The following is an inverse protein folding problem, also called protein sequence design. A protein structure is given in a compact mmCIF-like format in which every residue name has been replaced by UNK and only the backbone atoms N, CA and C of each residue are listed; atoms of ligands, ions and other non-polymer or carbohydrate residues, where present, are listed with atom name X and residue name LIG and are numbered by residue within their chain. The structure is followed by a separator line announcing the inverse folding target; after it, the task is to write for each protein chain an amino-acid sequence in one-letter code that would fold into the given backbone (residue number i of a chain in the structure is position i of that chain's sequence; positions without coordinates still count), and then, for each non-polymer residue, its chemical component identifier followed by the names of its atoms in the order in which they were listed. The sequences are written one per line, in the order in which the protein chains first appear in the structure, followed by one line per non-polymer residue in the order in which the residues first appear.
data_IF_522076686741
#
_entry.id   IF_522076686741
#
_cell.length_a   1.000
_cell.length_b   1.000
_cell.length_c   1.000
_cell.angle_alpha   90.00
_cell.angle_beta   90.00
_cell.angle_gamma   90.00
#
_symmetry.space_group_name_H-M   'P 1'
#
loop_
_entity.id
_entity.type
_entity.pdbx_description
1 polymer ?
#
# COMPACT_ATOMS: atom_id res chain seq x y z
N UNK A 1 -32.10 -2.19 -24.64
CA UNK A 1 -30.72 -2.11 -24.37
C UNK A 1 -29.80 -2.44 -24.27
N UNK A 2 -28.81 -2.15 -24.99
CA UNK A 2 -27.52 -2.36 -25.37
C UNK A 2 -26.74 -3.33 -24.49
N UNK A 3 -26.79 -4.13 -24.51
CA UNK A 3 -25.76 -4.78 -23.54
C UNK A 3 -24.56 -4.57 -23.58
N UNK A 4 -24.60 -4.13 -22.04
CA UNK A 4 -22.33 -3.31 -21.75
C UNK A 4 -21.57 -4.49 -22.01
N UNK A 5 -20.47 -3.92 -22.82
CA UNK A 5 -19.89 -4.82 -23.13
C UNK A 5 -18.74 -5.51 -21.80
N UNK A 6 -18.31 -6.56 -22.12
CA UNK A 6 -17.40 -7.53 -20.87
C UNK A 6 -16.49 -7.12 -20.73
N UNK A 7 -15.33 -5.99 -21.02
CA UNK A 7 -14.47 -5.33 -20.20
C UNK A 7 -15.49 -4.15 -19.07
N UNK A 8 -16.63 -4.06 -19.16
CA UNK A 8 -17.22 -2.51 -18.81
C UNK A 8 -17.90 -3.46 -17.58
N UNK A 9 -18.43 -4.57 -17.94
CA UNK A 9 -19.32 -5.46 -16.96
C UNK A 9 -18.11 -6.41 -15.85
N UNK A 10 -16.89 -6.29 -16.22
CA UNK A 10 -15.58 -6.61 -15.51
C UNK A 10 -15.53 -5.68 -14.68
N UNK A 11 -15.11 -4.38 -14.96
CA UNK A 11 -15.13 -2.91 -14.49
C UNK A 11 -15.96 -3.04 -13.05
N UNK A 12 -17.44 -3.09 -13.67
CA UNK A 12 -18.58 -3.03 -12.80
C UNK A 12 -18.25 -3.85 -11.34
N UNK A 13 -18.52 -5.43 -11.73
CA UNK A 13 -17.83 -6.21 -10.70
C UNK A 13 -16.53 -5.91 -9.73
N UNK A 14 -15.72 -5.49 -9.88
CA UNK A 14 -14.65 -5.09 -9.37
C UNK A 14 -14.87 -4.25 -8.18
N UNK A 15 -15.12 -3.01 -8.73
CA UNK A 15 -15.97 -2.16 -7.86
C UNK A 15 -16.99 -2.74 -6.86
N UNK A 16 -17.59 -3.07 -7.37
CA UNK A 16 -18.94 -4.32 -6.06
C UNK A 16 -17.94 -4.83 -4.94
N UNK A 17 -17.08 -5.17 -5.70
CA UNK A 17 -16.17 -6.48 -4.80
C UNK A 17 -15.97 -5.55 -3.72
N UNK A 18 -15.27 -4.29 -3.89
CA UNK A 18 -14.30 -3.58 -3.30
C UNK A 18 -15.61 -2.98 -2.37
N UNK A 19 -16.72 -1.95 -2.71
CA UNK A 19 -17.55 -1.82 -1.89
C UNK A 19 -18.16 -2.96 -0.49
N UNK A 20 -17.80 -3.87 -1.46
CA UNK A 20 -18.69 -4.61 -0.19
C UNK A 20 -17.34 -5.54 0.71
N UNK A 21 -16.26 -4.99 -0.03
CA UNK A 21 -15.05 -5.41 1.11
C UNK A 21 -14.76 -4.41 2.25
N UNK A 22 -14.68 -3.45 1.67
CA UNK A 22 -14.70 -1.82 3.04
C UNK A 22 -16.00 -1.79 3.91
N UNK A 23 -17.06 -2.52 3.79
CA UNK A 23 -17.84 -2.73 4.90
C UNK A 23 -17.78 -3.67 6.22
N UNK A 24 -18.03 -3.11 7.07
CA UNK A 24 -17.56 -3.47 8.43
C UNK A 24 -18.52 -5.04 8.33
N UNK A 25 -17.69 -6.01 8.78
CA UNK A 25 -17.86 -7.46 9.04
C UNK A 25 -18.24 -7.51 9.94
N UNK A 26 -19.30 -7.95 10.83
CA UNK A 26 -20.11 -8.21 11.47
C UNK A 26 -19.05 -9.53 12.69
N UNK A 27 -18.69 -8.99 13.79
CA UNK A 27 -17.73 -10.51 14.75
C UNK A 27 -16.23 -10.32 14.06
N UNK A 28 -15.67 -9.27 13.49
CA UNK A 28 -14.59 -9.32 13.48
C UNK A 28 -13.90 -8.54 14.71
N UNK A 29 -12.33 -9.14 15.34
CA UNK A 29 -11.61 -7.80 16.29
C UNK A 29 -11.20 -6.77 15.15
N UNK A 30 -11.37 -6.05 15.93
CA UNK A 30 -10.90 -4.37 15.38
C UNK A 30 -9.94 -3.48 16.20
N UNK A 31 -9.17 -2.75 15.88
CA UNK A 31 -7.85 -2.14 16.39
C UNK A 31 -8.77 -0.90 17.07
N UNK A 32 -8.81 -1.28 18.36
CA UNK A 32 -8.98 -0.04 19.19
C UNK A 32 -7.67 0.68 19.64
N UNK A 33 -7.76 2.44 19.58
CA UNK A 33 -6.67 3.30 20.20
C UNK A 33 -7.76 4.19 20.99
N UNK A 34 -7.29 4.47 21.99
CA UNK A 34 -8.03 5.63 23.03
C UNK A 34 -8.18 6.88 22.51
N UNK A 35 -9.23 7.40 23.53
CA UNK A 35 -10.01 8.30 22.91
C UNK A 35 -9.07 9.72 22.56
N UNK A 36 -8.23 10.54 22.60
CA UNK A 36 -7.22 11.00 21.73
C UNK A 36 -7.40 10.72 20.24
N UNK A 37 -7.00 9.37 19.79
CA UNK A 37 -7.62 9.09 18.04
C UNK A 37 -8.48 8.97 18.43
N UNK A 38 -9.84 8.69 18.97
CA UNK A 38 -11.33 8.73 18.18
C UNK A 38 -11.49 10.31 17.68
N UNK A 39 -11.22 11.04 18.87
CA UNK A 39 -11.17 12.54 17.79
C UNK A 39 -10.12 12.86 16.72
N UNK A 40 -9.26 12.87 16.43
CA UNK A 40 -8.13 12.96 15.02
C UNK A 40 -9.03 11.72 13.94
N UNK A 41 -9.08 10.84 14.23
CA UNK A 41 -10.13 9.67 13.56
C UNK A 41 -11.58 10.61 13.27
N UNK A 42 -12.38 11.14 14.01
CA UNK A 42 -13.49 12.07 13.20
C UNK A 42 -12.99 13.20 12.61
N UNK A 43 -11.99 13.99 13.30
CA UNK A 43 -10.98 14.88 12.07
C UNK A 43 -10.72 14.50 10.58
N UNK A 44 -9.94 13.56 10.93
CA UNK A 44 -9.69 12.88 9.24
C UNK A 44 -10.73 12.41 8.54
N UNK A 45 -12.07 12.08 9.37
CA UNK A 45 -13.29 11.59 8.08
C UNK A 45 -13.80 12.60 7.73
N UNK A 46 -13.63 13.87 8.51
CA UNK A 46 -13.97 15.25 7.78
C UNK A 46 -13.09 15.82 6.58
N UNK A 47 -11.99 15.22 6.87
CA UNK A 47 -10.62 15.46 5.76
C UNK A 47 -10.32 14.56 4.91
N UNK A 48 -11.01 13.55 4.58
CA UNK A 48 -11.50 12.29 3.51
C UNK A 48 -12.90 13.34 2.94
N UNK A 49 -13.53 13.97 3.42
CA UNK A 49 -14.59 14.34 2.29
C UNK A 49 -14.68 15.45 1.71
N UNK A 50 -13.45 16.73 1.96
CA UNK A 50 -12.86 17.29 1.71
C UNK A 50 -11.45 17.79 0.91
N UNK A 51 -10.64 16.67 1.14
CA UNK A 51 -9.51 16.61 0.45
C UNK A 51 -10.06 15.36 -0.73
N UNK A 52 -9.35 16.05 -2.30
CA UNK A 52 -9.61 15.34 -3.48
C UNK A 52 -8.75 13.83 -3.12
N UNK A 53 -9.45 12.42 -3.35
CA UNK A 53 -8.94 11.60 -3.34
C UNK A 53 -7.67 11.14 -3.46
N UNK A 54 -6.67 11.49 -4.47
CA UNK A 54 -5.83 11.69 -4.59
C UNK A 54 -4.54 11.82 -3.70
N UNK A 55 -4.39 13.20 -2.57
CA UNK A 55 -4.07 13.51 -1.90
C UNK A 55 -3.40 12.77 -0.53
N UNK A 56 -4.69 11.96 -0.17
CA UNK A 56 -4.63 11.42 1.03
C UNK A 56 -3.96 9.84 0.89
N UNK A 57 -3.45 9.20 0.02
CA UNK A 57 -2.28 8.07 -0.52
C UNK A 57 -1.16 8.65 -0.23
N UNK A 58 -0.53 9.77 -0.47
CA UNK A 58 0.14 10.65 -0.28
C UNK A 58 0.87 10.98 1.00
N UNK A 59 -0.42 11.30 1.87
CA UNK A 59 -0.02 12.17 3.30
C UNK A 59 -0.06 10.49 4.25
N UNK A 60 -0.65 9.86 4.28
CA UNK A 60 -0.48 8.29 4.34
C UNK A 60 0.89 7.30 4.29
N UNK A 61 0.96 7.29 2.81
CA UNK A 61 2.83 6.80 2.41
C UNK A 61 3.58 7.44 2.87
N UNK A 62 3.56 9.30 2.96
CA UNK A 62 4.82 9.78 3.39
C UNK A 62 4.95 9.72 5.25
N UNK A 63 3.79 9.60 6.18
CA UNK A 63 3.47 8.39 7.21
C UNK A 63 4.37 7.81 8.01
N UNK A 64 3.90 6.51 6.49
CA UNK A 64 4.20 5.33 6.96
C UNK A 64 6.10 5.58 6.25
N UNK A 65 6.70 6.40 5.67
CA UNK A 65 7.73 5.84 4.95
C UNK A 65 8.67 7.08 6.30
N UNK A 66 8.07 7.83 7.27
CA UNK A 66 8.84 8.05 8.23
C UNK A 66 8.71 7.48 9.18
N UNK A 67 7.86 6.84 9.37
CA UNK A 67 7.77 5.79 10.74
C UNK A 67 8.84 4.40 10.33
N UNK A 68 8.79 3.95 9.39
CA UNK A 68 9.66 2.66 8.81
C UNK A 68 10.88 3.20 8.99
N UNK A 69 11.53 4.37 8.17
CA UNK A 69 12.82 5.39 8.33
C UNK A 69 12.90 5.47 9.80
N UNK A 70 12.01 5.90 10.85
CA UNK A 70 12.82 6.02 12.14
C UNK A 70 13.10 4.55 12.51
N UNK A 71 12.33 3.53 12.61
CA UNK A 71 12.08 2.13 13.18
C UNK A 71 13.51 1.38 12.99
N UNK A 72 13.74 1.38 11.20
CA UNK A 72 14.72 0.88 10.72
C UNK A 72 16.60 1.07 10.65
N UNK A 73 16.20 2.76 10.95
CA UNK A 73 17.32 3.21 11.82
C UNK A 73 17.64 2.34 12.61
N UNK A 74 16.76 2.63 14.60
CA UNK A 74 16.68 1.75 15.35
C UNK A 74 17.26 0.90 15.73
N UNK A 75 16.60 -0.13 14.57
CA UNK A 75 16.81 -1.43 13.76
C UNK A 75 18.07 -2.22 13.61
N UNK A 76 19.04 -1.23 12.68
CA UNK A 76 20.05 -1.22 12.82
C UNK A 76 21.15 -0.90 13.22
N UNK A 77 21.03 -0.13 13.94
CA UNK A 77 21.84 0.12 15.14
C UNK A 77 21.67 -1.02 16.73
N UNK A 78 20.86 -1.79 16.25
CA UNK A 78 20.37 -3.13 17.32
C UNK A 78 20.79 -4.23 17.06
N UNK A 79 21.70 -4.26 15.86
CA UNK A 79 21.87 -5.29 14.56
C UNK A 79 20.62 -6.29 14.15
N UNK A 80 19.60 -5.51 14.26
CA UNK A 80 18.22 -6.29 13.23
C UNK A 80 17.56 -7.42 14.47
N UNK A 81 17.90 -7.09 15.65
CA UNK A 81 17.45 -7.97 17.19
C UNK A 81 15.97 -8.50 18.34
N UNK A 82 15.28 -7.40 17.03
CA UNK A 82 13.93 -7.27 17.97
C UNK A 82 12.61 -7.86 17.65
N UNK A 83 12.04 -8.45 17.98
CA UNK A 83 10.21 -9.22 17.50
C UNK A 83 9.66 -7.95 16.60
N UNK A 84 9.98 -8.39 15.80
CA UNK A 84 8.91 -7.81 14.47
C UNK A 84 7.39 -7.48 14.71
N UNK A 85 7.22 -8.28 15.67
CA UNK A 85 5.32 -8.26 15.93
C UNK A 85 5.12 -7.31 16.79
N UNK A 86 5.57 -6.35 17.79
CA UNK A 86 5.80 -5.30 18.68
C UNK A 86 5.74 -4.39 17.39
N UNK A 87 7.14 -4.13 16.29
CA UNK A 87 7.23 -2.92 15.52
C UNK A 87 5.75 -3.00 14.44
N UNK A 88 5.31 -4.40 14.28
CA UNK A 88 4.04 -3.86 13.27
C UNK A 88 2.71 -3.08 14.37
N UNK A 89 2.64 -4.04 15.44
CA UNK A 89 1.34 -3.06 16.12
C UNK A 89 1.73 -1.99 16.40
N UNK A 90 3.00 -1.57 16.93
CA UNK A 90 3.57 -0.20 17.21
C UNK A 90 3.26 0.62 15.83
N UNK A 91 3.80 0.36 14.90
CA UNK A 91 3.41 1.15 13.76
C UNK A 91 1.87 1.44 13.26
N UNK A 92 1.11 0.35 13.49
CA UNK A 92 -0.33 0.42 13.28
C UNK A 92 -0.99 1.12 13.98
N UNK A 93 -0.92 0.96 15.18
CA UNK A 93 -1.33 1.99 16.40
C UNK A 93 -1.07 3.51 16.09
N UNK A 94 0.17 3.91 15.86
CA UNK A 94 0.91 4.89 15.63
C UNK A 94 0.05 5.97 14.28
N UNK A 95 0.54 4.87 13.46
CA UNK A 95 -1.19 5.19 12.38
C UNK A 95 -2.55 5.64 12.68
N UNK A 96 -2.64 5.07 13.12
CA UNK A 96 -3.95 5.02 13.95
C UNK A 96 -4.60 6.59 14.68
N UNK A 97 -3.27 6.84 15.82
CA UNK A 97 -3.29 7.98 16.74
C UNK A 97 -3.00 9.35 16.01
N UNK A 98 -2.23 8.86 14.45
CA UNK A 98 -1.42 10.10 13.64
C UNK A 98 -2.80 10.64 13.11
N UNK A 99 -4.21 9.96 13.10
CA UNK A 99 -5.08 9.87 12.02
C UNK A 99 -4.89 9.36 10.67
N UNK A 100 -3.82 8.68 10.01
CA UNK A 100 -3.97 7.87 8.64
C UNK A 100 -4.35 6.70 8.14
N UNK A 101 -4.86 6.30 9.71
CA UNK A 101 -5.98 5.01 9.36
C UNK A 101 -7.11 5.43 10.63
N UNK A 102 -8.32 4.91 9.90
CA UNK A 102 -9.43 5.24 10.63
C UNK A 102 -9.33 3.93 12.20
N UNK A 103 -9.65 4.19 13.27
CA UNK A 103 -10.35 3.74 14.27
C UNK A 103 -10.98 2.61 14.43
N UNK A 104 -11.30 2.04 15.23
CA UNK A 104 -12.23 0.99 15.26
C UNK A 104 -12.59 0.01 13.47
N UNK A 105 -11.73 0.01 12.12
CA UNK A 105 -12.05 -0.02 11.45
C UNK A 105 -11.33 -1.22 10.86
N UNK A 106 -9.68 -0.86 11.62
CA UNK A 106 -8.91 -1.64 10.65
C UNK A 106 -9.13 -3.06 11.53
N UNK A 107 -8.88 -4.43 11.09
CA UNK A 107 -8.99 -5.74 11.27
C UNK A 107 -7.84 -6.01 11.72
N UNK A 108 -7.53 -6.66 13.20
CA UNK A 108 -6.30 -6.94 14.27
C UNK A 108 -5.57 -8.02 13.09
N UNK A 109 -6.47 -8.68 12.48
CA UNK A 109 -5.37 -9.61 11.42
C UNK A 109 -4.74 -8.48 10.00
N UNK A 110 -4.46 -7.74 10.24
CA UNK A 110 -4.01 -6.91 9.57
C UNK A 110 -2.53 -6.59 10.06
N UNK A 111 -2.31 -6.64 11.46
CA UNK A 111 -1.10 -6.19 12.05
C UNK A 111 -0.21 -7.59 11.50
N UNK A 112 -1.00 -8.46 11.32
CA UNK A 112 -0.21 -9.57 11.30
C UNK A 112 0.28 -9.56 9.31
N UNK A 113 -0.24 -8.93 8.51
CA UNK A 113 0.28 -8.59 7.52
C UNK A 113 0.99 -7.72 7.09
N UNK A 114 0.88 -6.89 7.78
CA UNK A 114 2.43 -5.77 7.97
C UNK A 114 3.08 -6.06 8.83
N UNK A 115 3.50 -7.37 9.76
CA UNK A 115 4.55 -7.87 9.86
C UNK A 115 5.14 -8.77 9.26
N UNK A 116 4.30 -9.33 8.32
CA UNK A 116 4.99 -10.19 6.98
C UNK A 116 5.96 -9.47 6.32
N UNK A 117 5.79 -8.51 6.27
CA UNK A 117 6.00 -7.49 5.36
C UNK A 117 7.13 -6.30 5.64
N UNK A 118 7.34 -6.28 7.00
CA UNK A 118 8.36 -6.14 8.09
C UNK A 118 9.33 -6.26 7.72
N UNK A 119 9.05 -7.95 8.22
CA UNK A 119 10.17 -9.45 7.92
C UNK A 119 10.47 -9.40 6.75
N UNK A 120 9.50 -9.54 5.66
CA UNK A 120 10.52 -9.32 3.67
C UNK A 120 11.76 -8.27 3.71
N UNK A 121 11.34 -7.10 4.23
CA UNK A 121 12.26 -6.17 4.48
C UNK A 121 13.88 -5.92 5.06
N UNK A 122 13.41 -6.44 6.28
CA UNK A 122 14.36 -6.87 7.32
C UNK A 122 15.47 -8.08 6.42
N UNK A 123 14.42 -9.17 6.12
CA UNK A 123 15.34 -10.50 5.50
C UNK A 123 16.30 -9.60 4.53
N UNK A 124 15.65 -8.78 3.37
CA UNK A 124 16.53 -8.13 2.37
C UNK A 124 17.58 -7.14 3.13
N UNK A 125 17.84 -6.66 3.83
CA UNK A 125 18.41 -5.61 4.50
C UNK A 125 19.04 -5.91 5.04
N UNK A 126 19.35 -7.23 5.72
CA UNK A 126 20.10 -8.38 6.37
C UNK A 126 21.02 -8.90 5.10
N UNK A 127 20.80 -8.86 4.40
CA UNK A 127 21.41 -9.96 3.27
C UNK A 127 22.04 -9.27 1.83
N UNK A 128 22.19 -7.66 2.53
CA UNK A 128 22.69 -6.63 0.88
C UNK A 128 24.39 -7.46 1.24
N UNK A 129 24.82 -7.49 0.26
CA UNK A 129 26.08 -8.00 -0.24
C UNK A 129 27.28 -6.39 0.38
N UNK A 130 28.40 -6.26 1.01
CA UNK A 130 28.74 -5.03 0.94
C UNK A 130 29.08 -4.30 0.12
N UNK A 131 28.77 -3.10 -0.09
CA UNK A 131 28.74 -1.72 -0.86
C UNK A 131 29.42 -0.93 0.11
N UNK A 132 29.19 -0.01 -1.26
CA UNK A 132 30.14 1.38 -0.36
C UNK A 132 29.07 2.58 0.71
N UNK A 133 29.47 2.96 1.40
CA UNK A 133 28.47 3.65 2.42
C UNK A 133 27.37 4.47 1.71
N UNK A 134 27.78 5.37 0.75
CA UNK A 134 26.74 6.26 0.17
C UNK A 134 25.99 5.46 -0.97
N UNK A 135 26.34 3.72 -1.30
CA UNK A 135 24.91 3.23 -2.17
C UNK A 135 24.39 2.66 -1.49
N UNK A 136 24.87 2.13 -0.38
CA UNK A 136 23.97 1.27 0.65
C UNK A 136 23.30 2.26 1.45
N UNK A 137 23.47 3.29 1.90
CA UNK A 137 22.50 4.80 2.32
C UNK A 137 21.47 4.79 1.58
N UNK A 138 21.48 5.02 -0.12
CA UNK A 138 20.51 5.17 -1.30
C UNK A 138 19.78 4.15 -1.30
N UNK A 139 20.19 3.28 -1.62
CA UNK A 139 19.55 1.63 -0.93
C UNK A 139 18.37 1.68 0.16
N UNK A 140 18.80 2.15 1.13
CA UNK A 140 18.15 1.08 2.36
C UNK A 140 17.10 2.41 2.43
N UNK A 141 17.34 4.12 1.93
CA UNK A 141 16.40 5.14 1.50
C UNK A 141 15.18 4.35 0.73
N UNK A 142 15.19 3.65 -0.87
CA UNK A 142 14.75 3.22 -1.64
C UNK A 142 13.62 2.38 -1.33
N UNK A 143 14.48 0.96 -0.88
CA UNK A 143 13.75 -0.07 -0.36
C UNK A 143 12.60 0.22 0.99
N UNK A 144 12.69 0.83 1.81
CA UNK A 144 12.26 1.49 2.98
C UNK A 144 10.78 2.33 1.86
N UNK A 145 11.23 3.08 1.17
CA UNK A 145 9.63 3.56 -0.08
C UNK A 145 9.07 2.14 -0.54
N UNK A 146 9.62 1.45 -0.58
CA UNK A 146 8.91 0.30 -1.27
C UNK A 146 8.77 -0.28 -0.57
N UNK A 147 8.58 -0.75 0.65
CA UNK A 147 8.04 -0.97 2.22
C UNK A 147 6.80 -0.91 2.39
N UNK A 148 7.01 0.95 2.43
CA UNK A 148 5.69 2.01 2.80
C UNK A 148 5.23 1.77 1.92
N UNK A 149 5.10 1.69 0.26
CA UNK A 149 3.69 1.70 -0.58
C UNK A 149 2.98 0.23 -0.03
N UNK A 150 4.40 -1.13 0.00
CA UNK A 150 3.38 -2.20 0.06
C UNK A 150 2.69 -2.24 1.54
N UNK A 151 3.06 -1.57 2.48
CA UNK A 151 2.49 -1.66 4.24
C UNK A 151 1.16 -0.87 3.73
N UNK A 152 1.09 0.47 2.63
CA UNK A 152 0.10 0.98 2.46
C UNK A 152 -0.70 -0.05 1.91
N UNK A 153 -0.40 -0.71 0.44
CA UNK A 153 -1.63 -1.42 -0.24
C UNK A 153 -2.27 -2.46 0.62
N UNK A 154 -1.43 -2.93 1.63
CA UNK A 154 -1.91 -4.04 2.73
C UNK A 154 -3.20 -3.43 3.61
N UNK A 155 -3.32 -2.30 3.48
CA UNK A 155 -4.52 -1.64 4.37
C UNK A 155 -5.52 -0.84 2.99
N UNK A 156 -5.01 -0.51 2.12
CA UNK A 156 -5.81 -0.10 1.05
C UNK A 156 -5.68 -0.46 0.05
N UNK A 157 -5.84 -1.75 -0.86
CA UNK A 157 -5.58 -2.32 -2.27
C UNK A 157 -6.08 -1.09 -3.15
N UNK A 158 -5.31 -0.29 -3.84
CA UNK A 158 -5.69 0.01 -5.34
C UNK A 158 -6.60 -0.31 -5.96
N UNK A 159 -7.67 -1.18 -5.59
CA UNK A 159 -8.39 -2.02 -6.60
C UNK A 159 -9.38 -1.11 -7.60
N UNK A 160 -9.38 -0.01 -7.37
CA UNK A 160 -11.13 0.83 -8.25
C UNK A 160 -9.62 1.20 -9.76
N UNK A 161 -8.65 1.73 -8.94
CA UNK A 161 -7.56 2.65 -10.09
C UNK A 161 -6.65 1.46 -10.91
N UNK A 162 -6.36 0.32 -10.05
CA UNK A 162 -6.23 -0.57 -11.48
C UNK A 162 -6.78 -1.28 -12.22
N UNK A 163 -8.33 -1.48 -11.64
CA UNK A 163 -9.39 -1.55 -12.67
C UNK A 163 -9.46 -1.19 -13.77
N UNK A 164 -9.58 0.23 -13.24
CA UNK A 164 -9.48 1.71 -14.44
C UNK A 164 -8.82 1.30 -15.47
N UNK A 165 -7.65 1.74 -14.90
CA UNK A 165 -6.24 1.66 -15.94
C UNK A 165 -5.93 -0.11 -16.78
N UNK A 166 -6.83 -1.17 -16.02
CA UNK A 166 -6.97 -2.39 -16.85
C UNK A 166 -8.10 -2.32 -17.85
N UNK A 167 -8.97 -1.70 -17.26
CA UNK A 167 -10.11 -1.30 -17.97
C UNK A 167 -9.85 -0.35 -19.45
N UNK A 168 -9.17 0.73 -19.75
CA UNK A 168 -8.24 1.56 -20.28
C UNK A 168 -7.29 1.01 -21.21
N UNK A 169 -6.28 0.11 -20.72
CA UNK A 169 -5.69 -0.50 -21.36
C UNK A 169 -6.17 -1.65 -22.18
N UNK A 170 -6.86 -2.09 -22.27
CA UNK A 170 -7.80 -3.33 -22.79
C UNK A 170 -8.93 -2.53 -24.18
N UNK A 171 -9.53 -1.37 -23.88
CA UNK A 171 -10.08 -0.54 -24.70
C UNK A 171 -8.91 -0.16 -25.72
N UNK A 172 -7.82 0.14 -25.37
CA UNK A 172 -6.81 0.59 -26.43
C UNK A 172 -6.25 -0.42 -27.10
N UNK A 173 -6.22 -1.08 -26.08
CA UNK A 173 -5.00 -2.36 -26.86
C UNK A 173 -6.03 -3.04 -28.20
N UNK A 174 -7.09 -3.14 -27.54
CA UNK A 174 -8.34 -3.42 -28.95
C UNK A 174 -8.42 -2.70 -30.12
N UNK A 175 -7.73 -0.84 -30.07
CA UNK A 175 -7.90 -0.35 -31.24
C UNK A 175 -6.67 0.10 -31.88
N UNK A 176 -5.61 -0.33 -31.49
CA UNK A 176 -4.39 0.15 -31.68
C UNK A 176 -3.77 -1.22 -32.89
N UNK A 177 -4.03 -0.38 -33.85
CA UNK A 177 -3.39 -1.28 -34.93
C UNK A 177 -2.03 -0.81 -35.11
N UNK A 178 -1.12 -2.10 -35.22
CA UNK A 178 0.78 -1.62 -35.06
C UNK A 178 0.87 -2.02 -36.23
N UNK A 179 1.13 -1.05 -36.86
CA UNK A 179 1.58 -1.09 -38.42
C UNK A 179 3.10 -2.07 -38.16
N UNK A 180 3.25 -3.32 -38.79
CA UNK A 180 4.43 -3.84 -39.18
C UNK A 180 5.28 -3.72 -39.28
N UNK A 181 5.42 -2.77 -40.41
CA UNK A 181 6.84 -2.20 -40.92
C UNK A 181 7.87 -1.21 -39.27
N UNK A 182 7.40 -0.62 -38.56
CA UNK A 182 7.36 0.38 -37.34
C UNK A 182 8.05 -0.81 -36.06
N UNK A 183 7.79 -2.06 -35.60
CA UNK A 183 8.15 -2.96 -34.67
C UNK A 183 9.65 -3.47 -35.46
N UNK A 184 10.22 -3.17 -35.16
CA UNK A 184 11.85 -3.55 -35.07
C UNK A 184 12.29 -4.24 -33.69
N UNK A 185 11.63 -5.36 -33.67
CA UNK A 185 11.87 -6.07 -31.95
C UNK A 185 13.36 -6.93 -32.66
N UNK A 186 14.15 -5.86 -31.68
CA UNK A 186 15.61 -5.68 -31.67
C UNK A 186 15.79 -7.55 -31.76
N UNK A 187 16.62 -8.30 -33.29
CA UNK A 187 17.69 -9.02 -32.87
C UNK A 187 17.82 -10.18 -32.02
N UNK A 188 16.85 -11.34 -32.93
CA UNK A 188 17.49 -12.38 -32.87
C UNK A 188 17.68 -13.04 -33.75
N UNK A 189 18.40 -13.24 -34.96
CA UNK A 189 18.19 -13.63 -36.06
C UNK A 189 19.04 -14.62 -35.78
N UNK A 190 18.49 -16.03 -36.33
CA UNK A 190 19.15 -17.49 -36.21
C UNK A 190 20.70 -18.04 -35.92
#
# INVERSE_FOLDING_TARGET
MSELSQQTQRLIQRYQLRHQSIQPKEGVATIHVDEVASRVAAFYEKIREVVDWKEEHLMRRAAIIRKLKQRFLELELRNFSVETAKIAESLVSELIRGGHLPNDRIEETKILEVQKIIRKYIFILKNIPEAKKKQRLQFYSWILEVAACEVEESFYPFIEERSLINYMFELIKERIKLNEGVIKIGGVSE
#
